data_IF_549089530009
#
_entry.id   IF_549089530009
#
_cell.length_a   1.000
_cell.length_b   1.000
_cell.length_c   1.000
_cell.angle_alpha   90.00
_cell.angle_beta   90.00
_cell.angle_gamma   90.00
#
_symmetry.space_group_name_H-M   'P 1'
#
loop_
_entity.id
_entity.type
_entity.pdbx_description
1 polymer ?
#
# COMPACT_ATOMS: atom_id res chain seq x y z
N UNK A 1 -9.71 -12.81 -0.49
CA UNK A 1 -10.54 -11.36 -0.46
C UNK A 1 -9.52 -10.31 0.28
N UNK A 2 -8.36 -10.02 0.30
CA UNK A 2 -7.52 -9.46 1.19
C UNK A 2 -6.18 -8.71 0.25
N UNK A 3 -6.93 -7.62 -0.58
CA UNK A 3 -6.33 -6.51 -0.99
C UNK A 3 -7.84 -5.58 -1.35
N UNK A 4 -8.20 -4.83 -0.30
CA UNK A 4 -9.10 -3.49 -1.21
C UNK A 4 -7.96 -2.79 -1.58
N UNK A 5 -7.66 -2.14 -2.96
CA UNK A 5 -6.34 -1.39 -3.67
C UNK A 5 -7.66 0.10 -3.54
N UNK A 6 -7.46 0.85 -2.31
CA UNK A 6 -8.75 1.99 -2.47
C UNK A 6 -7.49 2.64 -3.18
N UNK A 7 -8.67 2.85 -5.04
CA UNK A 7 -8.14 3.88 -5.75
C UNK A 7 -8.35 5.19 -5.36
N UNK A 8 -6.88 6.02 -4.48
CA UNK A 8 -6.87 7.49 -4.90
C UNK A 8 -7.13 7.47 -6.37
N UNK A 9 -7.77 8.30 -6.93
CA UNK A 9 -8.19 8.47 -8.24
C UNK A 9 -7.17 8.99 -9.06
N UNK A 10 -6.49 7.79 -9.19
CA UNK A 10 -5.59 8.16 -10.63
C UNK A 10 -6.29 8.37 -12.12
N UNK A 11 -5.75 9.20 -12.79
CA UNK A 11 -6.45 10.16 -13.82
C UNK A 11 -5.82 9.07 -14.91
N UNK A 12 -6.00 8.31 -15.19
CA UNK A 12 -5.92 6.90 -16.27
C UNK A 12 -4.09 7.33 -16.15
N UNK A 13 -3.66 6.27 -15.51
CA UNK A 13 -2.59 5.98 -15.91
C UNK A 13 -1.69 5.40 -16.94
N UNK A 14 -2.15 5.12 -17.85
CA UNK A 14 -1.50 5.00 -18.88
C UNK A 14 -0.91 6.24 -19.88
N UNK A 15 -1.44 7.29 -19.50
CA UNK A 15 -1.01 8.81 -19.97
C UNK A 15 0.29 8.99 -19.33
N UNK A 16 0.59 9.02 -18.28
CA UNK A 16 1.85 9.04 -17.74
C UNK A 16 2.98 8.03 -18.13
N UNK A 17 2.14 7.02 -18.58
CA UNK A 17 3.50 6.11 -19.67
C UNK A 17 4.08 7.11 -20.71
N UNK A 18 3.27 7.39 -21.09
CA UNK A 18 3.72 8.77 -22.79
C UNK A 18 4.54 9.79 -22.65
N UNK A 19 4.72 10.45 -21.15
CA UNK A 19 4.81 11.30 -21.13
C UNK A 19 5.77 10.91 -20.20
N UNK A 20 7.34 11.14 -20.17
CA UNK A 20 8.32 10.72 -19.10
C UNK A 20 8.67 11.44 -18.40
N UNK A 21 8.45 12.70 -18.59
CA UNK A 21 8.58 13.93 -17.64
C UNK A 21 7.61 13.79 -16.45
N UNK A 22 6.46 13.55 -17.09
CA UNK A 22 5.14 13.59 -15.91
C UNK A 22 5.13 11.99 -14.66
N UNK A 23 5.96 11.43 -16.06
CA UNK A 23 6.34 9.75 -14.86
C UNK A 23 6.98 9.98 -13.98
N UNK A 24 8.15 10.27 -14.31
CA UNK A 24 9.30 10.80 -13.36
C UNK A 24 9.13 11.87 -12.21
N UNK A 25 8.30 12.59 -11.81
CA UNK A 25 7.38 14.01 -11.32
C UNK A 25 6.54 12.76 -10.57
N UNK A 26 5.83 11.87 -11.11
CA UNK A 26 4.97 11.63 -10.13
C UNK A 26 5.66 10.29 -9.31
N UNK A 27 6.82 9.74 -9.42
CA UNK A 27 7.60 8.80 -8.73
C UNK A 27 8.81 9.60 -7.51
N UNK A 28 8.77 10.91 -7.81
CA UNK A 28 9.45 11.56 -7.53
C UNK A 28 8.18 12.20 -5.78
N UNK A 29 7.29 12.21 -6.87
CA UNK A 29 6.09 13.01 -5.71
C UNK A 29 5.67 11.44 -4.93
N UNK A 30 5.56 10.80 -5.40
CA UNK A 30 5.42 8.97 -4.44
C UNK A 30 6.42 9.23 -3.10
N UNK A 31 7.91 9.23 -3.89
CA UNK A 31 9.18 9.59 -3.02
C UNK A 31 9.18 10.18 -1.68
N UNK A 32 8.70 11.53 -2.22
CA UNK A 32 8.61 12.35 -0.89
C UNK A 32 7.31 12.42 -0.51
N UNK A 33 6.21 11.79 -0.61
CA UNK A 33 5.17 11.50 0.18
C UNK A 33 5.38 10.30 1.41
N UNK A 34 5.73 9.21 0.72
CA UNK A 34 6.73 8.10 1.40
C UNK A 34 7.78 8.81 2.60
N UNK A 35 8.48 9.70 2.68
CA UNK A 35 9.12 10.21 3.52
C UNK A 35 8.77 10.97 4.23
N UNK A 36 7.37 12.15 4.12
CA UNK A 36 6.84 12.82 4.96
C UNK A 36 6.20 11.34 5.88
N UNK A 37 5.52 10.60 5.37
CA UNK A 37 5.03 9.26 5.94
C UNK A 37 6.20 8.62 6.94
N UNK A 38 7.21 8.49 6.63
CA UNK A 38 8.04 8.18 7.50
C UNK A 38 8.75 9.13 8.85
N UNK A 39 8.80 10.26 8.02
CA UNK A 39 8.84 11.04 9.48
C UNK A 39 8.08 11.75 10.40
N UNK A 40 6.78 11.75 9.83
CA UNK A 40 5.36 11.72 11.06
C UNK A 40 5.39 10.49 11.91
N UNK A 41 5.80 9.18 11.18
CA UNK A 41 5.25 8.24 11.74
C UNK A 41 6.41 7.23 12.61
N UNK A 42 7.59 7.86 12.31
CA UNK A 42 8.94 6.69 12.01
C UNK A 42 8.84 5.68 11.47
N UNK A 43 8.36 5.14 11.08
CA UNK A 43 8.19 3.94 10.48
C UNK A 43 6.91 4.41 9.43
N UNK A 44 7.23 2.71 7.57
CA UNK A 44 6.97 2.92 6.82
C UNK A 44 5.57 2.17 6.42
N UNK A 45 5.31 1.39 8.00
CA UNK A 45 4.62 0.73 8.27
C UNK A 45 3.88 0.73 10.07
N UNK A 46 2.65 1.00 9.42
CA UNK A 46 1.77 0.54 10.91
C UNK A 46 0.91 -0.40 10.77
N UNK A 47 0.67 -1.34 11.76
CA UNK A 47 0.01 -2.08 12.09
C UNK A 47 -1.62 -1.73 13.42
N UNK A 48 -2.18 -1.31 12.99
CA UNK A 48 -3.45 -0.64 13.76
C UNK A 48 -4.50 -1.39 13.55
N UNK A 49 -5.96 -1.35 14.34
CA UNK A 49 -7.14 -1.56 14.35
C UNK A 49 -7.91 -0.69 13.38
N UNK A 50 -8.67 -0.96 12.68
CA UNK A 50 -9.06 -0.01 11.73
C UNK A 50 -9.62 1.26 11.95
N UNK A 51 -10.25 1.47 12.86
CA UNK A 51 -10.49 3.23 14.02
C UNK A 51 -9.51 3.58 13.81
N UNK A 52 -8.38 3.16 14.24
CA UNK A 52 -7.02 4.10 14.61
C UNK A 52 -6.24 4.18 13.38
N UNK A 53 -6.44 3.36 12.24
CA UNK A 53 -5.77 3.25 11.20
C UNK A 53 -6.37 4.52 10.47
N UNK A 54 -7.49 4.69 10.52
CA UNK A 54 -8.45 5.70 9.95
C UNK A 54 -7.63 7.19 10.72
N UNK A 55 -7.52 7.34 11.76
CA UNK A 55 -6.93 8.22 12.37
C UNK A 55 -5.81 8.93 12.28
N UNK A 56 -4.94 7.70 12.19
CA UNK A 56 -3.71 8.06 11.66
C UNK A 56 -4.00 8.25 9.94
N UNK A 57 -3.99 7.54 9.29
CA UNK A 57 -4.46 8.44 7.70
C UNK A 57 -5.11 9.95 8.06
N UNK A 58 -5.88 10.36 8.40
CA UNK A 58 -6.14 11.83 8.56
C UNK A 58 -5.25 12.32 9.02
N UNK A 59 -4.47 12.36 10.35
CA UNK A 59 -3.29 12.97 10.58
C UNK A 59 -2.22 13.05 9.69
N UNK A 60 -1.61 12.42 8.67
CA UNK A 60 -1.00 12.02 7.70
C UNK A 60 -1.54 13.09 6.75
N UNK A 61 -2.89 13.04 6.17
CA UNK A 61 -2.99 14.00 4.69
C UNK A 61 -3.29 15.16 5.62
N UNK A 62 -3.79 15.63 6.73
CA UNK A 62 -3.64 16.64 7.67
C UNK A 62 -1.99 17.52 7.01
N UNK A 63 -1.26 16.71 7.89
CA UNK A 63 0.13 17.54 7.83
C UNK A 63 0.69 18.03 6.28
N UNK A 64 0.03 16.26 5.58
CA UNK A 64 0.74 17.04 3.99
C UNK A 64 -0.27 18.23 3.47
N UNK A 65 -1.32 18.33 3.91
CA UNK A 65 -2.30 19.53 3.95
C UNK A 65 -1.44 20.91 3.97
N UNK A 66 -1.00 21.13 5.38
CA UNK A 66 -0.27 22.12 6.09
C UNK A 66 1.22 22.23 5.51
N UNK A 67 1.53 21.50 5.19
CA UNK A 67 3.10 21.49 4.80
C UNK A 67 3.25 22.05 2.81
N UNK A 68 1.82 21.85 2.09
CA UNK A 68 1.28 22.35 1.12
C UNK A 68 0.85 23.68 0.67
N UNK A 69 0.21 24.23 2.31
CA UNK A 69 -0.40 25.83 2.48
C UNK A 69 0.95 26.49 2.45
N UNK A 70 1.78 25.78 2.56
CA UNK A 70 3.19 26.95 2.85
C UNK A 70 3.38 27.12 1.56
N UNK A 71 3.60 26.62 0.54
CA UNK A 71 3.44 26.18 -1.27
C UNK A 71 2.12 26.98 -1.84
N UNK A 72 2.38 27.90 -2.27
CA UNK A 72 1.05 28.82 -2.88
C UNK A 72 0.73 27.98 -4.05
N UNK A 73 1.66 27.35 -4.72
CA UNK A 73 0.74 26.70 -6.09
C UNK A 73 0.32 25.79 -5.70
N UNK A 74 0.55 24.50 -4.77
CA UNK A 74 -0.14 23.46 -4.56
C UNK A 74 -1.78 23.78 -3.23
N UNK A 75 -1.37 25.23 -2.61
CA UNK A 75 -2.44 25.91 -2.45
C UNK A 75 -3.81 25.97 -3.56
N UNK A 76 -2.94 26.52 -4.23
CA UNK A 76 -4.06 26.60 -5.67
C UNK A 76 -4.58 25.15 -6.16
N UNK A 77 -3.82 24.35 -6.15
CA UNK A 77 -4.17 23.13 -6.95
C UNK A 77 -5.30 22.40 -5.90
N UNK A 78 -5.34 22.82 -4.58
CA UNK A 78 -6.39 22.18 -3.63
C UNK A 78 -8.30 22.40 -3.93
N UNK A 79 -8.09 23.09 -4.79
CA UNK A 79 -9.80 23.38 -5.06
C UNK A 79 -10.32 22.61 -5.89
N UNK A 80 -10.67 21.51 -5.54
CA UNK A 80 -11.46 20.35 -5.98
C UNK A 80 -10.62 19.22 -5.98
N UNK A 81 -9.83 18.92 -4.73
CA UNK A 81 -9.32 17.51 -4.61
C UNK A 81 -10.37 16.92 -3.62
N UNK A 82 -9.93 15.39 -3.82
CA UNK A 82 -10.94 14.85 -2.23
C UNK A 82 -10.76 15.24 -1.15
N UNK A 83 -11.61 15.89 -0.30
CA UNK A 83 -11.54 15.62 1.12
C UNK A 83 -10.75 15.21 1.67
N UNK A 84 -10.16 15.51 3.19
CA UNK A 84 -9.56 14.91 4.13
C UNK A 84 -10.46 13.15 4.82
N UNK A 85 -11.52 13.29 4.74
CA UNK A 85 -12.65 12.25 4.80
C UNK A 85 -12.32 11.14 4.23
N UNK A 86 -12.55 11.55 2.43
CA UNK A 86 -12.30 10.65 1.86
C UNK A 86 -10.76 10.43 1.54
N UNK A 87 -9.45 11.23 1.94
CA UNK A 87 -8.51 10.24 1.47
C UNK A 87 -7.82 9.58 2.67
N UNK A 88 -8.76 9.82 4.06
CA UNK A 88 -8.80 9.08 5.48
C UNK A 88 -9.62 7.62 5.64
N UNK A 89 -10.49 7.44 4.46
CA UNK A 89 -11.45 6.89 4.89
C UNK A 89 -10.70 5.05 4.76
N UNK A 90 -10.70 4.33 5.09
CA UNK A 90 -10.49 3.00 4.85
C UNK A 90 -12.00 2.44 4.26
N UNK A 91 -11.61 1.31 2.79
CA UNK A 91 -12.64 0.59 2.53
C UNK A 91 -13.49 -0.18 3.43
N UNK A 92 -14.44 -0.04 3.05
CA UNK A 92 -15.19 -0.87 3.92
C UNK A 92 -15.14 -2.44 4.16
N UNK A 93 -14.72 -3.42 3.45
CA UNK A 93 -14.43 -4.84 4.10
C UNK A 93 -13.03 -4.47 4.89
N UNK A 94 -12.22 -3.78 4.93
CA UNK A 94 -11.56 -3.26 5.74
C UNK A 94 -12.13 -3.22 7.60
N UNK A 95 -13.21 -2.51 7.34
CA UNK A 95 -13.36 -1.93 9.17
C UNK A 95 -14.11 -2.64 10.05
N UNK A 96 -14.44 -4.42 9.39
CA UNK A 96 -14.72 -5.75 10.53
C UNK A 96 -13.46 -6.29 10.21
N UNK A 97 -11.96 -5.86 10.01
CA UNK A 97 -10.85 -6.74 10.17
C UNK A 97 -10.66 -6.63 11.79
N UNK A 98 -9.58 -7.43 12.32
CA UNK A 98 -9.12 -6.98 13.46
C UNK A 98 -7.44 -6.10 13.34
N UNK A 99 -7.09 -6.26 12.44
CA UNK A 99 -6.23 -5.65 11.99
C UNK A 99 -6.00 -5.03 10.68
N UNK A 100 -5.45 -3.99 10.64
CA UNK A 100 -5.10 -3.38 9.33
C UNK A 100 -3.43 -3.16 9.56
N UNK A 101 -2.88 -3.37 8.32
CA UNK A 101 -1.39 -2.80 7.98
C UNK A 101 -1.84 -1.54 7.38
N UNK A 102 -1.49 -0.45 7.39
CA UNK A 102 -1.07 0.56 6.43
C UNK A 102 0.74 0.30 6.31
N UNK A 103 0.63 0.52 4.74
CA UNK A 103 2.48 0.29 4.41
C UNK A 103 2.40 1.61 3.22
N UNK A 104 3.56 2.36 3.76
CA UNK A 104 3.76 2.94 2.78
C UNK A 104 5.08 2.74 1.72
N UNK A 105 4.48 2.41 0.49
CA UNK A 105 5.98 1.38 -0.52
C UNK A 105 6.03 2.34 -1.24
N UNK A 106 7.60 2.51 -1.64
CA UNK A 106 8.17 2.81 -2.47
C UNK A 106 7.67 2.99 -3.95
N UNK A 107 7.46 1.68 -4.64
CA UNK A 107 6.28 1.74 -5.66
C UNK A 107 5.30 1.37 -6.00
N UNK A 108 4.63 0.94 -4.71
CA UNK A 108 2.97 0.87 -4.89
C UNK A 108 2.40 1.82 -4.03
N UNK A 109 3.38 2.61 -3.52
CA UNK A 109 2.75 4.16 -2.64
C UNK A 109 1.84 3.08 -1.68
N UNK A 110 0.71 3.75 -1.04
CA UNK A 110 0.37 3.57 0.40
C UNK A 110 -0.89 2.45 -0.54
N UNK A 111 -0.54 1.13 0.54
CA UNK A 111 -1.52 -0.01 0.40
C UNK A 111 -1.90 -0.36 1.70
N UNK A 112 -3.05 -1.25 2.13
CA UNK A 112 -3.57 -1.58 3.14
C UNK A 112 -3.71 -3.49 3.10
N UNK A 113 -3.96 -4.14 4.26
CA UNK A 113 -3.64 -5.27 4.45
C UNK A 113 -4.52 -6.05 5.39
N UNK A 114 -5.27 -6.76 5.43
CA UNK A 114 -6.07 -7.19 6.29
C UNK A 114 -5.86 -8.22 7.08
N UNK A 115 -5.66 -8.09 8.58
CA UNK A 115 -5.57 -8.97 9.44
C UNK A 115 -4.61 -9.27 9.55
N UNK A 116 -3.20 -8.63 8.72
CA UNK A 116 -1.63 -8.48 8.52
C UNK A 116 -1.30 -8.75 9.87
N UNK A 117 -1.49 -8.12 10.99
CA UNK A 117 -1.06 -8.30 12.54
C UNK A 117 -1.10 -10.06 12.65
N UNK A 118 -1.87 -10.88 12.15
CA UNK A 118 -2.27 -11.95 12.13
C UNK A 118 -0.89 -12.64 12.11
N UNK A 119 -0.48 -12.17 10.80
CA UNK A 119 1.20 -12.69 10.01
C UNK A 119 2.09 -12.37 10.70
N UNK A 120 1.96 -11.02 10.97
CA UNK A 120 3.31 -10.65 11.67
C UNK A 120 3.54 -11.63 12.94
N UNK A 121 2.60 -11.64 13.98
CA UNK A 121 2.40 -12.49 14.86
C UNK A 121 3.10 -14.24 14.40
N UNK A 122 2.75 -14.55 13.59
CA UNK A 122 3.56 -15.70 13.00
C UNK A 122 4.60 -15.68 12.12
N UNK A 123 4.53 -15.08 11.38
CA UNK A 123 6.20 -14.70 11.46
C UNK A 123 7.54 -14.49 12.51
N UNK A 124 6.71 -13.54 13.48
CA UNK A 124 7.40 -13.69 15.11
C UNK A 124 7.70 -14.81 15.98
N UNK A 125 6.65 -15.47 15.56
CA UNK A 125 6.67 -16.86 16.28
C UNK A 125 5.98 -17.83 15.79
N UNK A 126 7.20 -18.33 14.57
CA UNK A 126 6.89 -20.05 14.31
C UNK A 126 6.23 -20.67 14.77
N UNK A 127 6.10 -20.87 15.94
CA UNK A 127 5.33 -21.81 16.89
C UNK A 127 4.07 -22.12 16.16
N UNK A 128 3.23 -20.61 16.30
CA UNK A 128 1.64 -20.83 15.40
C UNK A 128 1.54 -21.36 14.39
N UNK A 129 2.64 -21.96 13.68
CA UNK A 129 2.30 -22.61 12.30
C UNK A 129 1.92 -23.87 12.69
N UNK A 130 1.55 -24.73 13.76
CA UNK A 130 0.93 -25.40 14.25
C UNK A 130 -0.19 -25.53 14.40
N UNK A 131 -0.73 -24.37 14.52
CA UNK A 131 -2.43 -24.00 13.87
C UNK A 131 -2.69 -23.51 12.61
N UNK A 132 -3.76 -24.22 11.87
CA UNK A 132 -4.58 -24.37 11.07
C UNK A 132 -4.59 -22.86 10.10
N UNK A 133 -4.91 -22.35 11.16
CA UNK A 133 -5.61 -20.64 10.93
C UNK A 133 -4.61 -19.75 10.09
N UNK A 134 -3.42 -19.83 11.42
CA UNK A 134 -2.67 -18.92 10.86
C UNK A 134 -1.99 -19.53 9.65
N UNK A 135 -1.74 -20.54 9.46
CA UNK A 135 -1.19 -20.93 8.05
C UNK A 135 -1.80 -20.80 6.99
N UNK A 136 -3.51 -21.09 6.88
CA UNK A 136 -4.47 -20.48 6.66
C UNK A 136 -4.53 -19.31 5.93
N UNK A 137 -4.35 -18.20 6.63
CA UNK A 137 -4.25 -16.66 6.34
C UNK A 137 -3.18 -16.85 5.56
N UNK A 138 -1.70 -16.81 5.41
CA UNK A 138 -1.17 -16.59 4.74
C UNK A 138 -0.72 -17.75 3.31
N UNK A 139 -1.70 -18.74 3.28
CA UNK A 139 -2.09 -19.41 2.13
C UNK A 139 -2.74 -18.43 1.29
N UNK A 140 -3.76 -17.94 2.07
CA UNK A 140 -4.95 -16.60 1.26
C UNK A 140 -3.78 -15.85 0.58
N UNK A 141 -3.03 -15.11 1.38
CA UNK A 141 -2.18 -13.79 0.84
C UNK A 141 -1.51 -14.57 -0.33
N UNK A 142 -0.94 -15.84 -0.30
CA UNK A 142 -0.24 -15.94 -1.16
C UNK A 142 -0.82 -16.68 -2.43
N UNK A 143 -2.50 -16.77 -2.50
CA UNK A 143 -2.82 -17.55 -3.44
C UNK A 143 -3.97 -16.02 -3.98
N UNK A 144 -4.37 -14.80 -3.36
CA UNK A 144 -5.03 -14.18 -3.50
C UNK A 144 -4.31 -12.98 -4.88
N UNK A 145 -4.60 -12.73 -6.03
CA UNK A 145 -4.14 -12.00 -7.22
C UNK A 145 -3.95 -10.92 -6.43
N UNK A 146 -5.06 -10.56 -5.88
CA UNK A 146 -5.05 -9.44 -5.12
C UNK A 146 -4.06 -9.14 -4.06
N UNK A 147 -3.00 -9.61 -3.83
CA UNK A 147 -1.78 -9.39 -2.81
C UNK A 147 -0.93 -8.97 -3.41
N UNK A 148 -0.49 -7.76 -2.98
CA UNK A 148 1.48 -7.69 -3.74
C UNK A 148 2.11 -8.98 -3.19
N UNK A 149 3.16 -9.56 -4.26
CA UNK A 149 4.29 -10.24 -3.69
C UNK A 149 4.89 -9.14 -2.30
N UNK A 150 4.93 -7.39 -2.70
CA UNK A 150 6.18 -6.80 -1.16
C UNK A 150 5.26 -7.26 -0.16
N UNK A 151 4.00 -6.87 0.34
CA UNK A 151 3.70 -6.99 1.67
C UNK A 151 3.86 -8.48 2.13
N UNK A 152 4.53 -9.89 2.02
CA UNK A 152 5.00 -11.06 1.97
C UNK A 152 6.61 -10.64 2.01
N UNK A 153 7.26 -9.87 0.97
CA UNK A 153 8.54 -9.51 1.39
C UNK A 153 9.01 -8.67 2.64
N UNK A 154 7.81 -7.67 2.85
CA UNK A 154 7.73 -7.01 4.55
C UNK A 154 7.63 -7.79 5.45
N UNK A 155 7.04 -9.34 5.45
CA UNK A 155 6.70 -9.75 6.31
C UNK A 155 8.38 -10.78 6.87
N UNK A 156 8.48 -11.10 6.06
CA UNK A 156 10.10 -11.75 5.58
C UNK A 156 11.00 -10.77 6.35
N UNK A 157 11.01 -9.75 5.80
CA UNK A 157 12.33 -8.68 6.21
C UNK A 157 11.98 -7.93 7.46
N UNK A 158 10.64 -8.08 7.94
CA UNK A 158 10.86 -7.89 9.33
C UNK A 158 10.88 -9.16 10.31
N UNK A 159 11.27 -10.31 9.60
CA UNK A 159 11.19 -11.50 10.52
C UNK A 159 12.09 -12.22 10.07
N UNK A 160 13.43 -12.35 9.34
CA UNK A 160 14.11 -12.91 8.49
C UNK A 160 14.57 -14.22 9.01
N UNK A 161 15.04 -14.23 10.49
CA UNK A 161 15.26 -15.73 11.22
C UNK A 161 14.19 -16.52 11.13
N UNK A 162 12.78 -15.88 11.16
CA UNK A 162 11.50 -16.80 11.27
C UNK A 162 10.74 -17.83 9.68
N UNK A 163 11.76 -17.03 8.67
CA UNK A 163 10.78 -16.60 7.32
C UNK A 163 11.16 -18.25 6.74
N UNK A 164 12.19 -19.18 7.07
CA UNK A 164 12.16 -20.24 6.55
C UNK A 164 11.17 -21.86 6.97
N UNK A 165 11.31 -21.09 9.09
CA UNK A 165 10.30 -22.67 9.09
C UNK A 165 8.85 -21.84 9.41
N UNK A 166 8.27 -20.80 9.01
CA UNK A 166 7.08 -20.40 8.69
C UNK A 166 7.28 -21.17 7.19
N UNK A 167 7.65 -20.48 5.96
CA UNK A 167 7.61 -20.94 5.04
C UNK A 167 7.69 -23.15 4.57
N UNK A 168 8.54 -23.60 5.34
CA UNK A 168 8.47 -24.79 5.31
C UNK A 168 7.38 -25.46 6.01
N UNK A 169 7.19 -25.07 7.06
CA UNK A 169 5.17 -25.71 7.65
C UNK A 169 4.37 -25.15 6.63
N UNK A 170 4.55 -23.75 6.21
CA UNK A 170 3.43 -23.94 5.35
C UNK A 170 2.73 -24.95 3.83
N UNK A 171 4.64 -24.77 3.06
CA UNK A 171 4.63 -25.57 1.85
C UNK A 171 5.13 -27.23 2.25
N UNK A 172 5.11 -27.85 3.20
CA UNK A 172 5.68 -29.33 3.26
C UNK A 172 6.63 -29.68 2.71
N UNK A 173 7.41 -28.15 2.63
CA UNK A 173 8.88 -28.48 1.91
C UNK A 173 10.17 -28.65 3.06
N UNK A 174 11.17 -29.31 3.77
CA UNK A 174 12.11 -29.19 4.85
C UNK A 174 13.34 -28.32 4.41
N UNK A 175 13.27 -28.67 3.09
CA UNK A 175 14.49 -27.88 2.11
C UNK A 175 14.13 -26.60 1.87
N UNK A 176 12.99 -26.14 1.98
CA UNK A 176 12.83 -25.20 1.54
C UNK A 176 13.75 -23.51 2.64
N UNK A 177 14.44 -22.52 1.65
CA UNK A 177 14.95 -21.25 2.43
C UNK A 177 14.51 -20.53 1.34
N UNK A 178 13.99 -19.16 2.28
CA UNK A 178 13.64 -17.79 1.55
C UNK A 178 14.66 -17.05 0.77
N UNK A 179 15.84 -16.99 1.11
CA UNK A 179 16.21 -16.99 0.41
C UNK A 179 17.03 -17.45 -1.16
N UNK A 180 16.56 -18.46 -1.63
CA UNK A 180 16.70 -19.19 -2.53
C UNK A 180 15.81 -19.69 -3.18
N UNK A 181 14.68 -19.84 -2.96
CA UNK A 181 13.15 -20.27 -2.81
C UNK A 181 12.25 -19.19 -3.12
N UNK A 182 12.43 -17.92 -2.47
CA UNK A 182 11.69 -17.38 -1.98
C UNK A 182 10.76 -16.86 -3.49
N UNK A 183 11.15 -15.96 -3.65
CA UNK A 183 11.24 -15.02 -5.02
C UNK A 183 10.35 -15.87 -6.27
N UNK A 184 10.97 -17.13 -6.29
CA UNK A 184 10.63 -17.81 -7.68
C UNK A 184 9.78 -18.63 -6.88
N UNK A 185 8.99 -18.60 -6.11
CA UNK A 185 7.63 -18.98 -4.67
C UNK A 185 6.60 -17.87 -5.57
N UNK A 186 6.95 -16.46 -4.77
CA UNK A 186 6.32 -15.30 -5.96
C UNK A 186 6.11 -15.55 -7.02
N UNK A 187 7.18 -15.49 -7.83
CA UNK A 187 6.94 -15.39 -9.06
C UNK A 187 5.73 -16.60 -9.69
N UNK A 188 5.92 -17.68 -9.01
CA UNK A 188 5.12 -18.37 -9.86
C UNK A 188 3.62 -18.13 -9.08
N UNK A 189 3.33 -18.14 -7.89
CA UNK A 189 2.16 -17.62 -7.13
C UNK A 189 1.22 -16.55 -7.21
N UNK A 190 2.18 -15.02 -8.02
CA UNK A 190 1.64 -14.04 -7.98
C UNK A 190 2.30 -13.38 -9.37
N UNK A 191 1.47 -14.33 -10.16
CA UNK A 191 1.94 -13.99 -11.61
C UNK A 191 1.79 -12.43 -12.12
N UNK A 192 0.17 -12.33 -12.18
CA UNK A 192 -0.25 -11.48 -12.51
C UNK A 192 0.65 -10.17 -12.04
N UNK A 193 1.39 -9.68 -10.77
CA UNK A 193 2.04 -8.46 -10.39
C UNK A 193 3.86 -8.66 -10.99
N UNK A 194 3.31 -9.84 -11.89
CA UNK A 194 4.93 -9.73 -12.45
C UNK A 194 5.01 -9.16 -14.07
N UNK A 195 3.98 -9.25 -14.54
CA UNK A 195 3.33 -8.96 -15.53
C UNK A 195 3.76 -7.40 -16.63
N UNK A 196 4.00 -6.63 -15.59
CA UNK A 196 3.97 -5.27 -16.12
C UNK A 196 5.10 -4.84 -14.96
N UNK A 197 5.89 -3.71 -15.18
CA UNK A 197 6.12 -2.81 -14.25
C UNK A 197 5.47 -1.80 -13.76
N UNK A 198 5.72 -1.55 -12.53
CA UNK A 198 4.79 -1.03 -10.96
C UNK A 198 4.61 0.50 -11.97
N UNK A 199 3.70 1.32 -11.74
CA UNK A 199 3.31 2.15 -12.15
C UNK A 199 2.97 3.55 -10.72
N UNK A 200 3.72 4.29 -10.66
CA UNK A 200 3.18 5.05 -9.62
C UNK A 200 1.57 4.91 -9.03
N UNK A 201 1.29 5.67 -7.85
CA UNK A 201 0.15 5.64 -7.67
C UNK A 201 -0.69 7.00 -8.10
N UNK A 202 0.30 8.04 -7.82
CA UNK A 202 0.11 9.35 -7.91
C UNK A 202 0.29 10.08 -9.20
N UNK A 203 -0.79 10.61 -9.73
CA UNK A 203 -0.81 11.24 -10.79
C UNK A 203 -0.48 12.76 -10.78
N UNK A 204 0.56 13.19 -11.24
CA UNK A 204 0.48 15.06 -11.36
C UNK A 204 -0.33 15.37 -12.27
N UNK A 205 -1.35 16.18 -11.39
CA UNK A 205 -2.30 17.08 -12.29
C UNK A 205 -1.70 18.37 -12.61
N UNK A 206 -1.32 18.72 -13.87
CA UNK A 206 -0.56 19.83 -14.43
C UNK A 206 -1.54 21.10 -14.76
N UNK A 207 -0.85 22.33 -14.24
CA UNK A 207 -1.83 23.97 -13.70
C UNK A 207 -3.33 23.81 -14.89
N UNK A 208 -3.04 23.50 -16.10
CA UNK A 208 -3.99 23.68 -16.92
C UNK A 208 -5.17 22.60 -17.13
N UNK A 209 -4.60 21.12 -16.79
CA UNK A 209 -5.45 20.38 -16.16
C UNK A 209 -6.42 20.37 -15.38
N UNK A 210 -5.67 21.06 -14.14
CA UNK A 210 -6.52 21.36 -12.57
C UNK A 210 -7.41 22.41 -12.87
N UNK A 211 -7.47 23.07 -13.92
CA UNK A 211 -8.36 24.47 -14.23
C UNK A 211 -9.11 23.87 -14.87
N UNK A 212 -9.20 22.91 -16.26
CA UNK A 212 -10.22 22.14 -16.73
C UNK A 212 -11.05 21.26 -16.04
N UNK A 213 -10.49 20.92 -14.94
CA UNK A 213 -11.47 19.96 -13.89
C UNK A 213 -12.32 20.82 -12.43
N UNK A 214 -11.85 22.11 -12.19
CA UNK A 214 -12.46 22.70 -11.88
C UNK A 214 -13.79 23.15 -12.96
N UNK A 215 -14.14 23.67 -14.04
CA UNK A 215 -14.20 23.94 -14.59
C UNK A 215 -16.02 23.20 -15.49
N UNK A 216 -15.94 21.97 -14.62
CA UNK A 216 -16.96 20.76 -15.09
C UNK A 216 -17.38 20.87 -13.66
N UNK A 217 -17.11 20.28 -13.04
CA UNK A 217 -17.63 20.25 -11.26
C UNK A 217 -18.48 21.67 -11.00
N UNK A 218 -18.01 22.87 -11.37
CA UNK A 218 -18.71 23.95 -10.92
C UNK A 218 -20.48 23.69 -12.04
N UNK A 219 -20.74 23.28 -13.16
CA UNK A 219 -21.52 23.14 -14.05
C UNK A 219 -22.26 21.75 -13.43
N UNK A 220 -22.10 20.82 -12.49
CA UNK A 220 -22.76 19.63 -12.06
C UNK A 220 -23.48 19.99 -10.92
N UNK A 221 -23.62 21.13 -9.92
CA UNK A 221 -24.47 21.95 -8.84
C UNK A 221 -25.28 22.26 -9.44
#
# INVERSE_FOLDING_TARGET
MAQVTAQTLAVNPQLLLRNPEMLRRAWEMQAEARADFVELFGTDLLVLEPREAQIQLREYYRHRQEEALDDEAAAQARNGGPSLDELSSLPEELLDTETVAVIYDLDEGICYYANFGHLDALFAEPALARDRIHLAQLREYLNDDSVSPMVIRRLVQRHPENADPVFRALLRKPAFTWERDGEELLRRRKKSHYRHKPLPSVTPVGARLAELLRGERRHSR
#
